data_IF_248630088384
#
_entry.id   IF_248630088384
#
_cell.length_a   1.000
_cell.length_b   1.000
_cell.length_c   1.000
_cell.angle_alpha   90.00
_cell.angle_beta   90.00
_cell.angle_gamma   90.00
#
_symmetry.space_group_name_H-M   'P 1'
#
loop_
_entity.id
_entity.type
_entity.pdbx_description
1 polymer ?
#
# COMPACT_ATOMS: atom_id res chain seq x y z
N UNK A 1 -0.98 -4.91 14.64
CA UNK A 1 -1.49 -3.69 13.54
C UNK A 1 -1.11 -5.17 12.23
N UNK A 2 -2.06 -5.36 11.29
CA UNK A 2 -1.35 -5.48 9.95
C UNK A 2 -1.53 -5.03 8.81
N UNK A 3 -1.11 -5.19 7.92
CA UNK A 3 -1.31 -4.54 6.95
C UNK A 3 -1.96 -5.91 5.63
N UNK A 4 -2.89 -5.34 5.30
CA UNK A 4 -3.30 -6.45 4.14
C UNK A 4 -4.19 -5.49 2.85
N UNK A 5 -3.18 -5.66 1.76
CA UNK A 5 -3.34 -5.01 0.17
C UNK A 5 -3.88 -6.05 -0.39
N UNK A 6 -5.24 -4.96 -0.93
CA UNK A 6 -5.93 -5.76 -1.75
C UNK A 6 -5.91 -5.14 -3.21
N UNK A 7 -5.58 -6.07 -4.23
CA UNK A 7 -5.26 -5.62 -5.60
C UNK A 7 -6.70 -6.40 -6.42
N UNK A 8 -7.20 -5.32 -7.09
CA UNK A 8 -8.61 -5.35 -7.79
C UNK A 8 -8.35 -5.86 -9.26
N UNK A 9 -8.42 -6.92 -9.61
CA UNK A 9 -8.52 -7.22 -11.01
C UNK A 9 -8.62 -7.99 -11.52
N UNK A 10 -8.98 -8.71 -13.17
CA UNK A 10 -9.06 -9.31 -13.72
C UNK A 10 -7.69 -10.87 -13.63
N UNK A 11 -7.18 -10.64 -13.17
CA UNK A 11 -5.46 -11.59 -13.33
C UNK A 11 -4.86 -11.29 -12.71
N UNK A 12 -3.41 -12.19 -11.84
CA UNK A 12 -3.05 -12.13 -11.33
C UNK A 12 -1.90 -10.84 -11.67
N UNK A 13 -0.81 -10.79 -11.30
CA UNK A 13 0.18 -9.82 -12.01
C UNK A 13 1.42 -10.88 -12.85
N UNK A 14 1.25 -10.26 -13.88
CA UNK A 14 1.95 -10.34 -15.03
C UNK A 14 3.14 -11.24 -15.53
N UNK A 15 4.00 -9.66 -14.99
CA UNK A 15 5.46 -9.40 -15.13
C UNK A 15 6.12 -10.28 -14.17
N UNK A 16 6.94 -10.98 -14.53
CA UNK A 16 7.94 -11.74 -13.17
C UNK A 16 8.68 -10.70 -12.97
N UNK A 17 9.00 -10.13 -13.33
CA UNK A 17 9.91 -9.11 -12.93
C UNK A 17 9.95 -8.26 -11.61
N UNK A 18 8.58 -8.18 -12.11
CA UNK A 18 7.67 -6.68 -10.73
C UNK A 18 7.28 -8.15 -9.94
N UNK A 19 6.67 -9.07 -9.93
CA UNK A 19 6.43 -9.96 -8.99
C UNK A 19 7.70 -10.28 -7.74
N UNK A 20 8.85 -10.17 -8.58
CA UNK A 20 9.84 -10.97 -7.85
C UNK A 20 10.32 -9.74 -6.88
N UNK A 21 10.15 -8.29 -7.70
CA UNK A 21 10.47 -6.82 -6.85
C UNK A 21 9.44 -7.24 -5.63
N UNK A 22 7.85 -6.98 -5.64
CA UNK A 22 7.45 -6.84 -5.11
C UNK A 22 7.71 -8.36 -3.69
N UNK A 23 7.72 -9.63 -4.27
CA UNK A 23 8.25 -10.26 -3.01
C UNK A 23 9.12 -10.01 -2.29
N UNK A 24 10.26 -9.68 -2.78
CA UNK A 24 11.56 -8.81 -2.27
C UNK A 24 11.07 -7.89 -1.04
N UNK A 25 10.20 -7.15 -1.37
CA UNK A 25 9.54 -5.94 -0.29
C UNK A 25 8.48 -6.36 0.46
N UNK A 26 7.87 -7.40 0.33
CA UNK A 26 7.05 -7.54 0.96
C UNK A 26 7.56 -8.49 2.38
N UNK A 27 8.78 -9.64 2.07
CA UNK A 27 9.83 -10.28 2.83
C UNK A 27 10.17 -9.31 3.83
N UNK A 28 10.82 -8.28 3.60
CA UNK A 28 11.90 -6.88 3.71
C UNK A 28 10.39 -6.38 5.06
N UNK A 29 9.24 -6.11 4.53
CA UNK A 29 8.29 -5.62 5.07
C UNK A 29 7.61 -6.57 6.56
N UNK A 30 8.26 -7.99 6.03
CA UNK A 30 7.27 -8.78 7.84
C UNK A 30 8.51 -9.18 8.74
N UNK A 31 9.80 -8.08 8.42
CA UNK A 31 10.38 -7.73 9.69
C UNK A 31 9.88 -6.77 10.58
N UNK A 32 8.86 -6.20 10.09
CA UNK A 32 8.11 -4.73 10.93
C UNK A 32 6.79 -5.38 11.46
N UNK A 33 6.11 -5.57 10.60
CA UNK A 33 5.03 -6.02 10.52
C UNK A 33 4.08 -7.32 9.92
N UNK A 34 2.91 -7.60 10.22
CA UNK A 34 2.61 -8.09 9.21
C UNK A 34 1.73 -7.98 8.02
N UNK A 35 2.11 -8.52 7.14
CA UNK A 35 1.25 -8.21 5.86
C UNK A 35 1.01 -9.17 5.09
N UNK A 36 -0.02 -8.99 4.50
CA UNK A 36 -0.36 -10.13 3.07
C UNK A 36 -1.29 -9.42 1.91
N UNK A 37 -0.98 -10.14 0.70
CA UNK A 37 -1.49 -9.48 -0.70
C UNK A 37 -2.28 -10.50 -1.33
N UNK A 38 -3.94 -9.45 -1.52
CA UNK A 38 -4.62 -10.96 -1.86
C UNK A 38 -4.87 -10.30 -3.37
N UNK A 39 -4.72 -11.05 -3.96
CA UNK A 39 -5.17 -10.63 -6.07
C UNK A 39 -6.76 -11.19 -5.95
N UNK A 40 -7.65 -10.38 -6.35
CA UNK A 40 -9.31 -10.74 -6.32
C UNK A 40 -9.79 -9.60 -7.54
N UNK A 41 -11.16 -10.16 -7.69
CA UNK A 41 -12.04 -9.89 -8.69
C UNK A 41 -12.95 -8.55 -8.12
N UNK A 42 -12.83 -8.95 -6.05
CA UNK A 42 -13.80 -8.15 -5.73
C UNK A 42 -13.61 -7.72 -4.09
N UNK A 43 -13.26 -6.78 -3.65
CA UNK A 43 -13.22 -6.32 -2.42
C UNK A 43 -13.46 -7.30 -1.71
N UNK A 44 -12.79 -7.97 -0.60
CA UNK A 44 -13.47 -8.33 0.95
C UNK A 44 -13.26 -7.63 1.58
N UNK A 45 -13.16 -6.60 2.60
CA UNK A 45 -13.02 -5.97 3.34
C UNK A 45 -13.27 -5.98 4.73
N UNK A 46 -12.66 -6.47 5.77
CA UNK A 46 -13.03 -6.34 7.38
C UNK A 46 -13.76 -4.87 7.52
N UNK A 47 -14.53 -5.05 8.32
CA UNK A 47 -15.85 -3.40 9.03
C UNK A 47 -14.99 -2.85 9.68
N UNK A 48 -13.77 -3.35 10.46
CA UNK A 48 -13.00 -2.72 11.39
C UNK A 48 -12.09 -2.28 10.86
N UNK A 49 -11.26 -2.86 9.85
CA UNK A 49 -10.25 -2.20 9.29
C UNK A 49 -9.98 -1.01 9.05
N UNK A 50 -9.02 0.09 8.67
CA UNK A 50 -8.60 1.04 8.64
C UNK A 50 -8.64 0.80 6.65
N UNK A 51 -8.96 1.86 5.91
CA UNK A 51 -8.67 1.67 4.25
C UNK A 51 -8.20 2.64 3.68
N UNK A 52 -6.85 2.58 3.25
CA UNK A 52 -6.83 3.81 2.18
C UNK A 52 -6.89 2.63 0.61
N UNK A 53 -6.99 4.03 0.44
CA UNK A 53 -7.37 3.75 -1.46
C UNK A 53 -6.25 3.82 -2.25
N UNK A 54 -5.74 4.20 -3.48
CA UNK A 54 -4.78 4.08 -4.44
C UNK A 54 -5.47 4.60 -4.75
N UNK A 55 -5.44 6.31 -5.22
CA UNK A 55 -6.11 7.03 -6.18
C UNK A 55 -5.20 8.03 -6.90
N UNK A 56 -5.21 8.11 -8.19
CA UNK A 56 -4.65 9.42 -8.32
C UNK A 56 -4.59 10.75 -8.54
N UNK A 57 -6.24 10.75 -7.97
CA UNK A 57 -6.47 11.67 -7.12
C UNK A 57 -6.52 11.93 -5.82
N UNK A 58 -6.20 11.34 -4.85
CA UNK A 58 -5.76 11.35 -3.44
C UNK A 58 -4.83 12.21 -2.83
N UNK A 59 -4.46 12.32 -1.92
CA UNK A 59 -3.94 13.39 -1.14
C UNK A 59 -1.77 12.42 -1.62
N UNK A 60 -1.21 13.78 -1.65
CA UNK A 60 0.17 13.29 -1.65
C UNK A 60 0.57 13.51 -0.48
N UNK A 61 1.42 12.61 -0.07
CA UNK A 61 2.37 12.27 0.64
C UNK A 61 3.87 12.22 0.39
N UNK A 62 4.56 12.43 1.64
CA UNK A 62 5.90 12.29 1.04
C UNK A 62 6.08 11.15 2.04
N UNK A 63 7.67 10.47 1.95
CA UNK A 63 7.82 9.46 3.01
C UNK A 63 7.93 9.35 4.44
N UNK A 64 8.49 10.46 4.85
CA UNK A 64 8.13 10.81 5.73
C UNK A 64 7.24 11.22 6.83
N UNK A 65 5.97 11.75 5.92
CA UNK A 65 4.47 11.61 6.02
C UNK A 65 3.92 10.30 6.07
N UNK A 66 4.38 9.59 5.26
CA UNK A 66 3.83 7.98 5.47
C UNK A 66 4.58 7.38 6.40
N UNK A 67 5.64 7.96 7.05
CA UNK A 67 6.27 6.87 8.20
C UNK A 67 5.38 7.55 9.60
N UNK A 68 4.98 9.10 9.59
CA UNK A 68 4.09 9.28 10.85
C UNK A 68 2.57 8.76 10.84
N UNK A 69 2.30 8.30 9.20
CA UNK A 69 1.09 7.46 9.79
C UNK A 69 0.93 6.34 10.33
N UNK A 70 1.99 5.56 10.05
CA UNK A 70 2.36 4.32 10.58
C UNK A 70 2.33 3.95 11.70
N UNK A 71 3.04 5.24 12.54
CA UNK A 71 3.38 5.14 13.44
C UNK A 71 2.03 5.70 14.48
N UNK A 72 1.03 6.54 14.04
CA UNK A 72 -0.53 6.43 14.41
C UNK A 72 -1.29 5.42 14.08
N UNK A 73 -1.02 4.69 12.88
CA UNK A 73 -1.63 2.95 12.80
C UNK A 73 -1.19 2.40 13.74
N UNK A 74 0.00 2.18 14.10
CA UNK A 74 0.68 1.15 15.05
C UNK A 74 0.05 1.32 16.62
N UNK A 75 -0.16 2.77 17.03
CA UNK A 75 -0.30 2.93 17.96
C UNK A 75 -2.03 2.59 18.41
N UNK A 76 -2.95 2.89 17.56
CA UNK A 76 -3.96 2.63 17.50
C UNK A 76 -4.59 1.37 17.10
N UNK A 77 -3.49 0.29 16.35
CA UNK A 77 -3.80 -1.03 16.48
C UNK A 77 -4.66 -1.76 15.45
N UNK A 78 -5.31 -1.04 14.99
CA UNK A 78 -6.47 -1.50 13.89
C UNK A 78 -5.60 -2.27 12.39
N UNK A 79 -6.05 -3.05 12.18
CA UNK A 79 -5.28 -2.85 10.99
C UNK A 79 -6.11 -2.19 9.79
N UNK A 80 -4.69 -2.13 8.62
CA UNK A 80 -4.97 -1.39 7.63
C UNK A 80 -5.00 -1.96 6.28
N UNK A 81 -5.91 -1.50 5.50
CA UNK A 81 -6.33 -2.40 4.23
C UNK A 81 -5.84 -1.21 3.11
N UNK A 82 -5.16 -1.59 2.26
CA UNK A 82 -4.69 -0.58 0.74
C UNK A 82 -5.26 -1.79 -0.05
N UNK A 83 -6.10 -0.38 -0.67
CA UNK A 83 -7.08 -0.97 -1.58
C UNK A 83 -6.49 -0.72 -3.18
N UNK A 84 -5.63 -1.27 -4.67
CA UNK A 84 -5.32 -1.08 -5.57
C UNK A 84 -5.79 -1.61 -6.55
N UNK A 85 -6.36 -0.47 -7.55
CA UNK A 85 -7.28 -1.22 -8.75
C UNK A 85 -6.11 -1.16 -9.88
N UNK A 86 -6.77 -2.28 -10.95
CA UNK A 86 -5.77 -2.38 -12.12
C UNK A 86 -6.24 -1.06 -13.07
N UNK A 87 -5.98 -1.17 -14.48
CA UNK A 87 -6.34 -0.03 -15.22
C UNK A 87 -7.33 0.69 -15.48
N UNK A 88 -8.48 0.39 -14.89
CA UNK A 88 -9.69 0.92 -14.75
C UNK A 88 -10.29 1.82 -13.38
N UNK A 89 -9.31 1.62 -12.54
CA UNK A 89 -9.39 2.30 -11.22
C UNK A 89 -10.05 1.48 -10.30
N UNK A 90 -10.43 1.96 -9.24
CA UNK A 90 -11.52 1.67 -8.56
C UNK A 90 -12.47 1.58 -8.19
N UNK A 91 -13.53 0.60 -7.87
CA UNK A 91 -15.02 1.17 -7.29
C UNK A 91 -15.81 2.17 -6.95
N UNK A 92 -16.57 2.54 -6.76
CA UNK A 92 -16.83 3.97 -5.91
C UNK A 92 -17.34 3.14 -4.87
N UNK A 93 -17.77 1.78 -4.79
CA UNK A 93 -18.12 1.88 -3.28
C UNK A 93 -17.00 1.77 -2.03
N UNK A 94 -15.46 1.52 -2.67
CA UNK A 94 -13.98 1.10 -2.22
C UNK A 94 -13.84 3.11 -1.94
N UNK A 95 -13.58 3.69 -3.13
CA UNK A 95 -13.37 5.25 -2.41
C UNK A 95 -14.68 5.75 -1.30
N UNK A 96 -15.48 5.45 -1.30
CA UNK A 96 -16.56 5.97 0.08
C UNK A 96 -16.34 5.75 1.08
N UNK A 97 -15.49 4.48 1.43
CA UNK A 97 -15.30 3.44 2.31
C UNK A 97 -14.05 4.06 2.55
N UNK A 98 -13.26 4.83 1.56
CA UNK A 98 -12.16 4.66 1.91
C UNK A 98 -11.59 6.21 3.32
N UNK A 99 -11.01 5.87 4.37
CA UNK A 99 -10.46 6.87 5.19
C UNK A 99 -9.64 8.04 4.92
N UNK A 100 -8.45 7.59 3.86
CA UNK A 100 -7.58 7.62 3.32
C UNK A 100 -7.65 7.65 1.48
N UNK A 101 -7.72 8.87 0.79
CA UNK A 101 -7.18 8.08 -0.70
C UNK A 101 -5.62 8.80 -0.81
N UNK A 102 -4.54 8.04 -1.45
CA UNK A 102 -3.49 8.37 -1.50
C UNK A 102 -2.69 7.73 -2.64
N UNK A 103 -2.45 9.45 -3.24
CA UNK A 103 -1.97 9.14 -4.75
C UNK A 103 -0.48 9.16 -4.50
N UNK A 104 0.41 8.41 -5.13
CA UNK A 104 1.65 8.04 -5.32
C UNK A 104 2.55 8.88 -5.94
N UNK A 105 1.62 10.02 -6.46
CA UNK A 105 2.69 10.92 -7.24
C UNK A 105 1.84 11.58 -8.39
N UNK A 106 2.35 12.28 -9.08
CA UNK A 106 1.18 13.25 -10.23
C UNK A 106 1.64 12.41 -11.55
N UNK A 107 2.69 10.99 -11.79
CA UNK A 107 2.98 10.68 -12.92
C UNK A 107 1.82 9.25 -12.29
N UNK A 108 1.64 8.92 -14.05
CA UNK A 108 0.69 7.39 -13.93
C UNK A 108 1.79 6.77 -14.30
N UNK A 109 1.34 5.76 -13.17
CA UNK A 109 1.97 4.41 -12.53
C UNK A 109 1.24 3.08 -13.65
N UNK A 110 1.77 2.13 -14.34
CA UNK A 110 1.32 1.12 -14.59
C UNK A 110 1.02 0.78 -13.33
N UNK A 111 -0.53 -0.21 -13.24
CA UNK A 111 -1.08 -0.36 -11.33
C UNK A 111 0.25 -1.77 -10.99
N UNK A 112 0.65 -2.54 -12.31
CA UNK A 112 1.46 -3.25 -11.44
C UNK A 112 3.28 -3.21 -10.96
N UNK A 113 3.48 -1.67 -11.34
CA UNK A 113 4.48 -1.19 -10.92
C UNK A 113 4.32 -0.12 -9.70
N UNK A 114 2.73 0.31 -9.81
CA UNK A 114 2.60 1.17 -8.47
C UNK A 114 1.98 0.44 -7.46
N UNK A 115 1.87 -1.21 -7.68
CA UNK A 115 2.39 -1.70 -6.57
C UNK A 115 3.53 -2.14 -6.11
N UNK A 116 4.64 -1.94 -6.95
CA UNK A 116 5.85 -1.88 -6.12
C UNK A 116 6.21 -1.12 -5.18
N UNK A 117 5.65 0.12 -5.79
CA UNK A 117 6.20 1.75 -4.97
C UNK A 117 5.21 1.54 -3.98
N UNK A 118 4.35 1.02 -4.36
CA UNK A 118 3.61 0.91 -2.31
C UNK A 118 4.30 0.13 -1.35
N UNK A 119 4.91 -0.85 -2.02
CA UNK A 119 5.44 -1.80 -1.04
C UNK A 119 6.81 -1.41 -0.51
N UNK A 120 7.69 -0.38 -1.46
CA UNK A 120 9.03 0.02 -1.52
C UNK A 120 8.71 1.34 -0.48
N UNK A 121 7.24 2.05 -0.48
CA UNK A 121 6.98 2.89 0.48
C UNK A 121 6.58 2.65 1.80
N UNK A 122 6.15 1.61 2.20
CA UNK A 122 5.44 0.73 3.06
C UNK A 122 7.43 0.52 3.86
N UNK A 123 7.77 -0.18 3.43
CA UNK A 123 9.36 -0.63 3.64
C UNK A 123 9.93 0.90 3.77
N UNK A 124 10.18 1.53 3.30
CA UNK A 124 10.68 2.74 3.85
C UNK A 124 10.44 3.69 4.80
N UNK A 125 8.89 3.21 4.99
CA UNK A 125 8.69 4.00 6.20
C UNK A 125 8.63 3.29 7.47
N UNK A 126 8.85 1.99 7.43
CA UNK A 126 9.41 1.31 8.55
C UNK A 126 11.09 1.64 9.11
N UNK A 127 11.65 2.05 8.43
CA UNK A 127 13.07 2.10 7.81
C UNK A 127 12.97 3.52 8.88
N UNK A 128 12.40 4.78 8.49
CA UNK A 128 12.63 5.80 8.98
C UNK A 128 11.82 5.91 10.17
N UNK A 129 11.12 5.10 10.69
CA UNK A 129 10.83 5.19 12.26
C UNK A 129 11.51 4.42 12.85
N UNK A 130 12.76 3.71 12.56
CA UNK A 130 13.25 3.11 13.45
C UNK A 130 14.79 3.72 13.26
N UNK A 131 14.91 4.61 12.60
CA UNK A 131 16.47 5.57 11.96
C UNK A 131 17.45 4.81 11.34
N UNK A 132 16.94 3.63 10.36
CA UNK A 132 17.51 2.70 9.65
C UNK A 132 18.41 3.61 8.50
N UNK A 133 19.47 3.31 7.70
CA UNK A 133 20.30 3.84 6.77
C UNK A 133 19.64 4.04 5.04
N UNK A 134 18.37 2.66 4.92
CA UNK A 134 17.89 2.38 3.88
C UNK A 134 17.16 4.11 3.49
N UNK A 135 16.82 4.75 4.00
CA UNK A 135 15.64 5.84 3.42
C UNK A 135 16.55 7.38 3.59
N UNK A 136 18.55 7.14 2.71
CA UNK A 136 19.02 8.23 3.00
C UNK A 136 18.41 9.09 1.68
N UNK A 137 18.23 10.73 2.03
CA UNK A 137 17.78 11.50 1.63
C UNK A 137 16.55 11.56 1.16
N UNK A 138 16.10 10.89 1.87
CA UNK A 138 14.41 11.11 1.62
C UNK A 138 13.52 12.12 2.61
#
# INVERSE_FOLDING_TARGET
>A
MRYRVVALGPSRMKSAALRAACDDYLSRIRHYAKIEELEVTRARIPEDSRVVALTERGESWSSSQLAELVGRWELEGRDVTFVIGDADGLPDNVLDRAERRWSLGPLTLPHELARVVLYEQLYRAHTIRRGEKYHRGS
#
